data_IF_092912554001
#
_entry.id   IF_092912554001
#
_cell.length_a   1.000
_cell.length_b   1.000
_cell.length_c   1.000
_cell.angle_alpha   90.00
_cell.angle_beta   90.00
_cell.angle_gamma   90.00
#
_symmetry.space_group_name_H-M   'P 1'
#
loop_
_entity.id
_entity.type
_entity.pdbx_description
1 polymer ?
#
# COMPACT_ATOMS: atom_id res chain seq x y z
N UNK A 1 49.67 -4.82 18.24
CA UNK A 1 49.08 -6.05 17.38
C UNK A 1 47.42 -5.90 17.36
N UNK A 2 46.94 -4.82 16.86
CA UNK A 2 45.24 -4.53 17.29
C UNK A 2 44.86 -5.59 15.99
N UNK A 3 43.84 -6.30 16.74
CA UNK A 3 43.37 -7.15 15.79
C UNK A 3 42.33 -6.80 15.02
N UNK A 4 41.62 -6.86 13.95
CA UNK A 4 40.32 -6.49 13.18
C UNK A 4 38.78 -6.33 14.21
N UNK A 5 38.45 -5.43 14.37
CA UNK A 5 37.46 -5.28 15.14
C UNK A 5 36.30 -5.92 14.11
N UNK A 6 35.73 -7.30 14.96
CA UNK A 6 34.96 -7.58 13.54
C UNK A 6 33.21 -7.08 14.07
N UNK A 7 33.03 -6.44 12.98
CA UNK A 7 31.55 -5.97 12.59
C UNK A 7 30.53 -6.91 12.80
N UNK A 8 30.14 -6.84 13.85
CA UNK A 8 29.12 -7.86 14.32
C UNK A 8 27.87 -7.23 13.18
N UNK A 9 27.85 -8.30 12.22
CA UNK A 9 26.69 -8.10 11.24
C UNK A 9 25.29 -7.74 12.35
N UNK A 10 24.40 -6.74 12.44
CA UNK A 10 23.04 -7.02 12.70
C UNK A 10 22.44 -7.44 11.84
N UNK A 11 22.21 -8.69 12.41
CA UNK A 11 21.14 -9.42 12.09
C UNK A 11 19.54 -8.39 11.92
N UNK A 12 19.32 -8.03 11.70
CA UNK A 12 17.59 -7.42 11.56
C UNK A 12 16.73 -9.17 11.91
N UNK A 13 15.42 -8.81 12.67
CA UNK A 13 14.85 -9.75 12.78
C UNK A 13 13.87 -9.91 11.43
N UNK A 14 14.09 -11.21 10.95
CA UNK A 14 13.28 -11.31 9.74
C UNK A 14 11.81 -11.22 9.56
N UNK A 15 11.13 -10.45 8.38
CA UNK A 15 10.14 -9.69 8.03
C UNK A 15 8.84 -10.43 8.01
N UNK A 16 8.31 -9.73 9.77
CA UNK A 16 7.17 -9.88 9.56
C UNK A 16 6.31 -9.16 11.11
N UNK A 17 7.10 -8.50 11.46
CA UNK A 17 7.03 -7.78 12.92
C UNK A 17 5.10 -7.94 13.19
N UNK A 18 4.19 -7.65 12.50
CA UNK A 18 3.04 -8.07 12.52
C UNK A 18 2.27 -9.28 12.63
N UNK A 19 3.00 -10.17 11.66
CA UNK A 19 3.09 -11.43 11.54
C UNK A 19 3.35 -12.67 13.13
N UNK A 20 4.88 -12.31 12.92
CA UNK A 20 5.35 -13.38 14.08
C UNK A 20 4.90 -12.18 15.57
N UNK A 21 4.30 -11.42 15.85
CA UNK A 21 3.48 -11.03 17.15
C UNK A 21 2.22 -11.27 16.95
N UNK A 22 1.56 -11.66 15.53
CA UNK A 22 0.12 -12.69 15.60
C UNK A 22 0.43 -14.15 15.50
N UNK A 23 1.49 -14.88 15.12
CA UNK A 23 1.74 -15.83 15.58
C UNK A 23 2.23 -16.55 17.00
N UNK A 24 2.70 -15.08 17.89
CA UNK A 24 3.21 -15.43 19.06
C UNK A 24 1.80 -15.29 20.19
N UNK A 25 0.86 -14.97 19.28
CA UNK A 25 -0.25 -14.58 20.29
C UNK A 25 -1.74 -15.42 20.48
N UNK A 26 -1.05 -16.59 19.60
CA UNK A 26 -2.48 -17.86 19.28
C UNK A 26 -4.02 -16.80 18.37
N UNK A 27 -3.42 -16.12 17.74
CA UNK A 27 -4.51 -14.88 17.60
C UNK A 27 -4.98 -15.12 16.13
N UNK A 28 -6.39 -15.97 16.07
CA UNK A 28 -6.70 -15.99 15.10
C UNK A 28 -7.50 -14.33 15.33
N UNK A 29 -8.48 -14.31 16.09
CA UNK A 29 -8.65 -13.05 16.63
C UNK A 29 -8.06 -11.75 16.07
N UNK A 30 -6.08 -11.36 16.96
CA UNK A 30 -5.70 -10.48 16.15
C UNK A 30 -5.50 -10.43 15.17
N UNK A 31 -5.28 -11.45 14.03
CA UNK A 31 -5.64 -11.22 12.48
C UNK A 31 -5.89 -10.50 11.89
N UNK A 32 -7.60 -11.58 12.51
CA UNK A 32 -8.13 -10.78 11.95
C UNK A 32 -8.92 -8.78 12.21
N UNK A 33 -8.58 -8.95 13.49
CA UNK A 33 -8.51 -7.31 14.03
C UNK A 33 -7.67 -6.46 13.19
N UNK A 34 -6.31 -6.87 13.07
CA UNK A 34 -5.23 -5.98 12.35
C UNK A 34 -5.67 -6.19 10.49
N UNK A 35 -5.79 -6.99 10.08
CA UNK A 35 -6.95 -6.91 8.79
C UNK A 35 -8.02 -5.77 8.50
N UNK A 36 -8.96 -6.15 9.58
CA UNK A 36 -10.18 -5.27 9.37
C UNK A 36 -9.22 -3.63 9.93
N UNK A 37 -8.60 -3.10 10.93
CA UNK A 37 -7.89 -2.08 11.16
C UNK A 37 -7.29 -1.87 9.74
N UNK A 38 -6.89 -2.58 9.13
CA UNK A 38 -6.25 -1.53 7.57
C UNK A 38 -7.04 -1.44 6.66
N UNK A 39 -8.25 -2.61 6.29
CA UNK A 39 -9.38 -2.43 5.84
C UNK A 39 -9.65 -0.65 5.95
N UNK A 40 -10.18 -0.49 7.31
CA UNK A 40 -11.18 0.55 8.09
C UNK A 40 -10.24 2.41 7.79
N UNK A 41 -8.58 1.78 7.89
CA UNK A 41 -7.59 3.05 7.60
C UNK A 41 -7.67 3.49 6.12
N UNK A 42 -7.67 2.29 5.20
CA UNK A 42 -8.31 2.40 3.53
C UNK A 42 -9.25 3.45 3.19
N UNK A 43 -10.86 2.99 4.68
CA UNK A 43 -12.07 3.67 3.81
C UNK A 43 -11.63 5.15 4.72
N UNK A 44 -10.89 5.87 5.79
CA UNK A 44 -10.53 6.61 6.17
C UNK A 44 -9.71 7.52 5.56
N UNK A 45 -8.69 6.93 4.87
CA UNK A 45 -7.97 7.60 3.70
C UNK A 45 -8.15 8.00 2.17
N UNK A 46 -8.69 7.20 2.22
CA UNK A 46 -9.95 7.49 0.99
C UNK A 46 -11.30 8.93 1.61
N UNK A 47 -11.45 9.54 2.92
CA UNK A 47 -11.93 10.90 2.57
C UNK A 47 -10.71 11.99 2.24
N UNK A 48 -9.99 11.60 3.10
CA UNK A 48 -8.94 13.12 2.52
C UNK A 48 -8.02 13.20 1.53
N UNK A 49 -9.40 13.68 0.67
CA UNK A 49 -8.88 13.62 -1.23
C UNK A 49 -8.99 14.96 -1.19
N UNK A 50 -7.71 15.60 -2.25
CA UNK A 50 -7.95 16.92 -2.60
C UNK A 50 -7.92 16.35 -4.55
N UNK A 51 -8.79 16.83 -5.08
CA UNK A 51 -9.11 17.07 -6.57
C UNK A 51 -8.22 18.28 -7.25
N UNK A 52 -7.12 17.63 -7.91
CA UNK A 52 -6.62 18.58 -8.41
C UNK A 52 -7.02 17.93 -10.13
N UNK A 53 -6.95 16.90 -10.74
CA UNK A 53 -7.23 16.83 -11.86
C UNK A 53 -8.80 15.44 -11.24
N UNK A 54 -9.10 14.49 -12.37
CA UNK A 54 -10.15 13.69 -12.78
C UNK A 54 -9.64 12.79 -11.53
N UNK A 55 -8.21 12.22 -11.25
CA UNK A 55 -7.65 11.51 -10.41
C UNK A 55 -7.71 12.62 -8.64
N UNK A 56 -8.62 11.79 -8.18
CA UNK A 56 -8.58 12.32 -6.49
C UNK A 56 -6.69 12.20 -5.68
N UNK A 57 -6.16 12.90 -5.18
CA UNK A 57 -5.21 12.90 -4.46
C UNK A 57 -5.34 12.06 -3.29
N UNK A 58 -5.17 11.14 -2.36
CA UNK A 58 -5.48 10.31 -1.42
C UNK A 58 -4.21 9.82 -0.67
N UNK A 59 -4.47 9.49 1.06
CA UNK A 59 -3.56 9.00 1.29
C UNK A 59 -3.85 7.22 1.07
N UNK A 60 -4.34 6.27 0.35
CA UNK A 60 -4.91 5.08 0.30
C UNK A 60 -3.87 4.29 -0.18
N UNK A 61 -3.40 4.98 -0.88
CA UNK A 61 -1.77 4.18 -1.60
C UNK A 61 -0.59 4.25 -0.54
N UNK A 62 -0.86 5.15 0.71
CA UNK A 62 -0.01 4.81 2.06
C UNK A 62 -0.10 3.76 2.44
N UNK A 63 -1.72 3.57 2.95
CA UNK A 63 -2.62 2.30 3.56
C UNK A 63 -2.45 1.35 2.91
N UNK A 64 -2.31 1.35 1.33
CA UNK A 64 -2.25 -0.20 0.84
C UNK A 64 -0.60 -0.78 0.77
N UNK A 65 0.17 0.23 0.63
CA UNK A 65 1.83 -0.11 0.90
C UNK A 65 1.69 -0.62 2.65
N UNK A 66 1.46 0.15 3.36
CA UNK A 66 1.48 -0.50 4.55
C UNK A 66 0.79 -1.20 5.37
N UNK A 67 -0.51 -1.65 4.41
CA UNK A 67 -0.95 -3.04 4.36
C UNK A 67 0.06 -4.15 4.38
N UNK A 68 0.47 -4.37 2.59
CA UNK A 68 1.65 -5.52 2.76
C UNK A 68 2.90 -5.25 4.11
N UNK A 69 3.33 -4.08 4.30
CA UNK A 69 4.41 -3.93 5.06
C UNK A 69 4.10 -4.63 6.61
N UNK A 70 3.19 -4.06 7.00
CA UNK A 70 2.52 -4.00 8.12
C UNK A 70 2.01 -5.88 8.53
N UNK A 71 1.34 -6.45 7.37
CA UNK A 71 0.39 -7.36 7.77
C UNK A 71 0.90 -8.60 6.75
N UNK A 72 1.99 -8.37 6.14
CA UNK A 72 2.59 -9.21 5.30
C UNK A 72 1.70 -9.68 4.31
N UNK A 73 2.60 -10.04 3.24
CA UNK A 73 1.73 -10.22 1.37
C UNK A 73 0.30 -10.57 1.91
N UNK A 74 0.19 -11.83 1.95
CA UNK A 74 -1.07 -12.14 2.06
C UNK A 74 -2.39 -11.80 2.83
N UNK A 75 -1.92 -11.02 3.93
CA UNK A 75 -2.95 -10.44 4.83
C UNK A 75 -2.84 -8.77 4.61
N UNK A 76 -2.07 -8.39 4.04
CA UNK A 76 -2.30 -7.10 3.37
C UNK A 76 -3.19 -7.17 2.25
N UNK A 77 -3.23 -8.04 1.40
CA UNK A 77 -4.04 -8.74 0.07
C UNK A 77 -5.25 -8.74 0.19
N UNK A 78 -5.38 -9.43 1.26
CA UNK A 78 -6.81 -9.94 1.79
C UNK A 78 -8.01 -8.39 2.22
N UNK A 79 -7.37 -7.63 3.36
CA UNK A 79 -7.13 -6.43 3.95
C UNK A 79 -7.76 -5.51 2.79
N UNK A 80 -7.06 -4.95 1.83
CA UNK A 80 -7.50 -4.51 0.64
C UNK A 80 -8.49 -5.22 -0.46
N UNK A 81 -8.54 -6.60 -0.40
CA UNK A 81 -9.80 -7.17 -1.18
C UNK A 81 -10.90 -6.62 -0.20
N UNK A 82 -10.88 -6.78 0.77
CA UNK A 82 -11.83 -6.30 1.72
C UNK A 82 -12.58 -5.19 1.51
N UNK A 83 -11.56 -3.90 1.46
CA UNK A 83 -11.57 -2.42 1.12
C UNK A 83 -12.76 -2.77 -0.27
N UNK A 84 -12.37 -3.18 -1.41
CA UNK A 84 -12.74 -3.53 -2.32
C UNK A 84 -14.22 -3.67 -2.62
N UNK A 85 -14.17 -5.36 -1.96
CA UNK A 85 -15.35 -5.81 -1.47
C UNK A 85 -16.23 -4.92 -0.62
N UNK A 86 -16.22 -4.24 0.78
CA UNK A 86 -17.06 -2.93 1.20
C UNK A 86 -17.38 -1.56 0.36
N UNK A 87 -16.81 -1.72 -0.97
CA UNK A 87 -17.06 -0.50 -2.09
C UNK A 87 -17.91 -1.34 -2.84
N UNK A 88 -18.14 -2.42 -3.17
CA UNK A 88 -19.62 -3.39 -3.85
C UNK A 88 -20.77 -2.59 -3.32
N UNK A 89 -20.71 -2.67 -1.96
CA UNK A 89 -21.71 -2.48 -1.45
C UNK A 89 -21.98 -0.97 -0.12
N UNK A 90 -21.10 -0.41 -0.07
CA UNK A 90 -20.96 0.78 0.64
C UNK A 90 -20.23 2.17 0.14
N UNK A 91 -20.34 3.32 0.30
CA UNK A 91 -19.83 4.36 -0.81
C UNK A 91 -18.08 4.48 0.42
N UNK A 92 -17.38 3.73 0.21
CA UNK A 92 -16.09 3.93 1.20
C UNK A 92 -14.62 4.58 0.03
N UNK A 93 -15.37 4.49 -0.99
CA UNK A 93 -14.07 4.98 -1.86
C UNK A 93 -13.72 6.54 -1.69
N UNK A 94 -13.07 7.45 -2.53
CA UNK A 94 -13.22 8.41 -2.87
C UNK A 94 -13.87 8.79 -3.66
N UNK A 95 -15.76 9.83 -2.97
CA UNK A 95 -16.09 10.36 -3.94
C UNK A 95 -17.74 9.34 -3.46
N UNK A 96 -18.78 9.50 -4.38
CA UNK A 96 -19.89 9.37 -3.64
C UNK A 96 -20.37 7.75 -4.60
N UNK A 97 -19.81 7.58 -5.81
CA UNK A 97 -20.07 6.79 -6.11
C UNK A 97 -19.48 5.13 -5.54
N UNK A 98 -20.15 4.44 -5.82
CA UNK A 98 -20.14 2.40 -5.38
C UNK A 98 -20.85 1.86 -5.96
N UNK A 99 -20.18 0.54 -5.81
CA UNK A 99 -21.15 -0.91 -6.33
C UNK A 99 -20.18 -0.79 -7.82
N UNK A 100 -20.55 -1.95 -8.95
CA UNK A 100 -20.25 -2.06 -9.98
C UNK A 100 -19.88 -0.81 -11.04
N UNK A 101 -20.60 0.05 -10.71
CA UNK A 101 -20.28 1.51 -11.66
C UNK A 101 -19.53 2.29 -11.37
N UNK A 102 -18.37 1.78 -10.05
CA UNK A 102 -17.60 3.12 -9.55
C UNK A 102 -16.39 2.68 -10.39
N UNK A 103 -16.06 1.04 -10.69
CA UNK A 103 -15.21 0.19 -11.60
C UNK A 103 -15.21 0.83 -13.29
N UNK A 104 -16.80 1.12 -13.49
CA UNK A 104 -16.67 1.49 -15.00
C UNK A 104 -16.72 3.16 -15.22
N UNK A 105 -16.93 3.38 -14.42
CA UNK A 105 -17.64 5.59 -14.55
C UNK A 105 -16.50 6.15 -13.80
N UNK A 106 -15.48 5.49 -12.76
CA UNK A 106 -14.82 6.57 -12.08
C UNK A 106 -13.52 6.20 -12.37
N UNK A 107 -12.62 7.46 -13.09
CA UNK A 107 -11.43 7.61 -13.09
C UNK A 107 -10.33 6.77 -12.49
N UNK A 108 -10.64 7.00 -11.13
CA UNK A 108 -9.50 6.77 -10.21
C UNK A 108 -9.56 5.12 -9.68
N UNK A 109 -10.75 4.52 -10.07
CA UNK A 109 -11.10 3.21 -9.78
C UNK A 109 -9.98 1.70 -10.37
N UNK A 110 -9.30 2.04 -11.22
CA UNK A 110 -8.28 1.14 -11.82
C UNK A 110 -6.86 1.44 -10.42
N UNK A 111 -6.52 2.55 -10.03
CA UNK A 111 -5.66 2.82 -8.76
C UNK A 111 -5.96 1.54 -7.59
N UNK A 112 -7.65 1.50 -7.11
CA UNK A 112 -8.34 1.33 -6.13
C UNK A 112 -8.17 -0.38 -6.28
N UNK A 113 -8.55 -0.54 -7.86
CA UNK A 113 -8.22 -2.14 -8.14
C UNK A 113 -7.07 -2.64 -8.11
N UNK A 114 -6.34 -1.74 -8.30
CA UNK A 114 -4.37 -2.39 -7.89
C UNK A 114 -3.97 -2.56 -6.71
N UNK A 115 -5.20 -2.03 -5.27
CA UNK A 115 -4.57 -2.11 -3.82
C UNK A 115 -3.79 -3.61 -3.36
N UNK A 116 -4.98 -4.55 -3.55
CA UNK A 116 -4.34 -5.55 -3.62
C UNK A 116 -3.27 -6.33 -3.98
N UNK A 117 -3.23 -6.02 -4.87
CA UNK A 117 -1.78 -6.64 -5.75
C UNK A 117 -0.88 -5.72 -5.40
N UNK A 118 -0.85 -4.00 -5.13
CA UNK A 118 0.29 -3.42 -4.28
C UNK A 118 0.75 -4.16 -3.21
N UNK A 119 -0.28 -4.53 -1.70
CA UNK A 119 -0.44 -4.74 -0.65
C UNK A 119 0.51 -6.06 -0.94
N UNK A 120 0.22 -7.26 -1.67
CA UNK A 120 0.78 -8.53 -2.03
C UNK A 120 2.44 -8.47 -2.44
N UNK A 121 2.22 -7.56 -3.26
CA UNK A 121 4.44 -7.49 -3.53
C UNK A 121 4.47 -6.71 -2.82
N UNK A 122 4.27 -5.54 -2.31
CA UNK A 122 5.31 -4.77 -1.03
C UNK A 122 5.16 -5.63 -0.04
N UNK A 123 4.14 -6.49 0.40
CA UNK A 123 4.68 -7.30 1.46
C UNK A 123 5.63 -9.18 1.31
N UNK A 124 5.81 -9.12 -0.08
CA UNK A 124 6.18 -10.23 -0.55
C UNK A 124 7.71 -9.86 -0.47
N UNK A 125 8.43 -8.83 -1.16
CA UNK A 125 9.12 -7.73 -1.05
C UNK A 125 9.73 -7.69 0.33
N UNK A 126 9.07 -6.81 1.49
CA UNK A 126 9.59 -6.90 2.95
C UNK A 126 9.67 -8.05 3.57
N UNK A 127 9.51 -9.28 3.30
CA UNK A 127 8.89 -10.41 3.94
C UNK A 127 10.41 -10.80 4.16
N UNK A 128 11.42 -10.43 2.93
CA UNK A 128 12.57 -11.37 2.50
C UNK A 128 13.74 -10.07 2.82
N UNK A 129 13.14 -8.87 2.91
CA UNK A 129 14.28 -7.49 2.81
C UNK A 129 15.24 -7.76 4.23
N UNK A 130 16.38 -7.60 3.99
CA UNK A 130 17.23 -7.04 4.97
C UNK A 130 17.42 -6.14 5.10
N UNK A 131 17.21 -4.81 4.55
CA UNK A 131 17.49 -3.69 4.75
C UNK A 131 16.32 -2.54 4.28
N UNK A 132 16.58 -1.39 4.86
CA UNK A 132 15.40 -0.54 4.74
C UNK A 132 15.13 -0.11 3.38
N UNK A 133 16.34 -0.22 2.71
CA UNK A 133 16.49 0.13 1.48
C UNK A 133 15.52 -0.59 0.70
N UNK A 134 15.73 -2.08 1.34
CA UNK A 134 14.86 -2.51 0.37
C UNK A 134 13.32 -2.82 0.44
N UNK A 135 12.74 -2.34 1.74
CA UNK A 135 11.25 -2.06 1.79
C UNK A 135 11.23 -0.67 1.07
N UNK A 136 11.48 0.26 1.19
CA UNK A 136 11.45 1.58 0.35
C UNK A 136 10.94 1.01 -1.09
N UNK A 137 12.16 0.56 -1.94
CA UNK A 137 12.05 0.08 -3.24
C UNK A 137 10.76 -1.18 -3.51
N UNK A 138 10.41 -1.96 -2.49
CA UNK A 138 9.42 -2.70 -2.65
C UNK A 138 7.83 -1.75 -2.72
N UNK A 139 7.92 -0.71 -1.96
CA UNK A 139 7.19 0.13 -2.09
C UNK A 139 6.61 0.83 -3.27
N UNK A 140 8.18 0.95 -3.72
CA UNK A 140 8.01 1.78 -5.41
C UNK A 140 7.64 0.85 -5.97
N UNK A 141 8.03 -0.34 -6.14
CA UNK A 141 7.28 -2.02 -7.13
C UNK A 141 6.18 -1.89 -6.87
N UNK A 142 5.60 -1.51 -5.74
CA UNK A 142 3.72 -1.59 -5.62
C UNK A 142 3.29 -0.37 -5.82
N UNK A 143 3.94 0.77 -6.08
CA UNK A 143 3.52 1.83 -6.49
C UNK A 143 3.46 2.18 -8.36
N UNK A 144 4.34 1.30 -8.61
CA UNK A 144 4.66 1.24 -9.94
C UNK A 144 2.86 0.02 -10.78
N UNK A 145 3.28 -0.36 -10.39
CA UNK A 145 2.06 -1.56 -10.65
C UNK A 145 0.72 -0.83 -10.26
N UNK A 146 0.73 -0.36 -9.30
CA UNK A 146 -0.65 0.77 -8.88
C UNK A 146 -0.55 1.92 -10.21
N UNK A 147 0.04 2.92 -10.94
CA UNK A 147 0.26 2.95 -11.81
C UNK A 147 0.05 2.75 -13.15
N UNK A 148 0.42 1.79 -13.17
CA UNK A 148 0.27 0.72 -14.94
C UNK A 148 -1.30 0.69 -15.08
N UNK A 149 -1.94 -0.36 -13.65
CA UNK A 149 -3.13 -0.40 -13.84
C UNK A 149 -4.14 0.99 -13.76
N UNK A 150 -3.63 1.75 -13.12
CA UNK A 150 -4.58 3.04 -12.42
C UNK A 150 -4.33 3.97 -14.18
N UNK A 151 -3.51 3.97 -14.68
CA UNK A 151 -3.65 4.93 -16.08
C UNK A 151 -3.90 4.21 -16.74
N UNK A 152 -3.76 2.38 -17.23
CA UNK A 152 -4.65 1.88 -18.26
C UNK A 152 -6.17 1.71 -17.95
N UNK A 153 -6.46 1.72 -16.95
CA UNK A 153 -8.41 1.77 -16.33
C UNK A 153 -8.99 3.24 -16.72
N UNK A 154 -7.91 4.44 -16.26
CA UNK A 154 -8.02 5.91 -16.79
C UNK A 154 -8.46 6.35 -17.83
N UNK A 155 -7.22 5.33 -19.02
CA UNK A 155 -7.07 5.70 -20.02
C UNK A 155 -8.81 4.96 -20.81
N UNK A 156 -9.29 4.28 -20.50
CA UNK A 156 -10.34 3.23 -20.87
C UNK A 156 -11.11 4.19 -20.85
N UNK A 157 -11.68 4.72 -18.89
CA UNK A 157 -12.62 5.29 -18.19
C UNK A 157 -12.81 6.82 -19.02
N UNK A 158 -11.73 7.41 -19.44
CA UNK A 158 -12.15 8.54 -19.89
C UNK A 158 -12.01 9.19 -21.62
N UNK A 159 -11.70 7.43 -21.81
CA UNK A 159 -11.69 8.18 -23.43
C UNK A 159 -10.65 8.51 -24.39
N UNK A 160 -9.51 8.75 -23.28
CA UNK A 160 -8.37 9.65 -24.31
C UNK A 160 -7.84 8.87 -25.37
N UNK A 161 -7.34 9.89 -26.21
CA UNK A 161 -6.36 9.93 -27.65
C UNK A 161 -5.13 9.03 -27.37
N UNK A 162 -4.85 9.11 -26.16
CA UNK A 162 -3.25 7.74 -25.46
C UNK A 162 -3.28 8.16 -24.63
N UNK A 163 -2.69 6.34 -24.01
CA UNK A 163 -2.04 6.27 -22.58
C UNK A 163 -0.75 7.54 -22.18
N UNK A 164 -0.29 8.16 -22.67
CA UNK A 164 0.55 9.15 -22.81
C UNK A 164 -0.12 10.19 -22.48
N UNK A 165 -1.43 10.28 -21.98
CA UNK A 165 -2.57 11.31 -21.82
C UNK A 165 -2.91 11.13 -20.42
N UNK A 166 -3.44 9.73 -20.35
CA UNK A 166 -3.89 9.48 -19.02
C UNK A 166 -2.46 8.97 -17.61
N UNK A 167 -1.24 9.31 -18.42
CA UNK A 167 -0.19 9.10 -17.78
C UNK A 167 0.57 10.05 -16.94
N UNK A 168 0.34 11.57 -18.18
CA UNK A 168 0.29 12.95 -17.80
C UNK A 168 -0.49 13.62 -16.90
N UNK A 169 -1.89 13.23 -17.15
CA UNK A 169 -2.95 13.44 -16.06
C UNK A 169 -2.89 12.62 -14.44
N UNK A 170 -2.62 11.09 -15.07
CA UNK A 170 -3.02 10.11 -13.48
C UNK A 170 -1.92 9.97 -12.85
N UNK A 171 -0.44 9.98 -13.27
CA UNK A 171 0.60 9.53 -12.93
C UNK A 171 1.66 10.60 -12.71
N UNK A 172 1.93 11.49 -13.64
CA UNK A 172 2.84 12.60 -13.37
C UNK A 172 3.15 13.62 -11.94
N UNK A 173 1.43 14.39 -11.92
CA UNK A 173 1.16 15.02 -10.77
C UNK A 173 1.49 14.52 -9.72
N UNK A 174 0.93 13.33 -9.68
CA UNK A 174 0.96 12.53 -8.20
C UNK A 174 2.65 11.85 -7.71
N UNK A 175 3.78 11.71 -8.38
CA UNK A 175 4.83 11.26 -8.39
C UNK A 175 5.28 12.22 -6.92
N UNK A 176 6.17 12.93 -6.89
CA UNK A 176 6.07 13.66 -6.03
C UNK A 176 5.58 13.42 -4.47
N UNK A 177 4.33 13.47 -4.56
CA UNK A 177 3.47 13.04 -3.04
C UNK A 177 3.87 11.69 -2.79
N UNK A 178 3.49 10.64 -3.40
CA UNK A 178 3.82 9.32 -3.75
C UNK A 178 5.13 8.98 -3.14
N UNK A 179 6.14 9.23 -3.70
CA UNK A 179 7.93 9.38 -3.02
C UNK A 179 7.05 9.68 -1.66
N UNK A 180 6.86 10.80 -1.58
CA UNK A 180 6.39 11.56 -0.02
C UNK A 180 5.91 10.47 0.70
N UNK A 181 4.44 9.76 0.20
CA UNK A 181 4.08 8.61 1.14
C UNK A 181 4.78 7.58 0.82
N UNK A 182 5.48 7.25 0.09
CA UNK A 182 6.20 5.67 0.25
C UNK A 182 7.34 5.71 1.24
N UNK A 183 8.40 6.94 1.24
CA UNK A 183 8.95 6.81 2.24
C UNK A 183 8.66 7.48 3.28
N UNK A 184 7.71 7.90 3.82
CA UNK A 184 7.01 7.77 5.39
C UNK A 184 6.46 6.70 6.19
N UNK A 185 5.42 5.77 4.93
CA UNK A 185 5.28 4.06 5.53
C UNK A 185 6.07 3.38 5.79
N UNK A 186 7.54 3.70 4.73
CA UNK A 186 8.36 3.17 5.26
C UNK A 186 9.43 3.45 6.26
N UNK A 187 9.70 4.60 6.52
CA UNK A 187 9.99 5.44 8.16
C UNK A 187 9.52 4.99 8.97
N UNK A 188 8.19 5.04 8.95
CA UNK A 188 7.25 4.57 9.93
C UNK A 188 7.51 2.86 10.53
N UNK A 189 6.91 2.28 9.24
CA UNK A 189 7.70 0.82 9.51
C UNK A 189 8.94 0.23 10.19
N UNK A 190 9.94 1.15 9.69
CA UNK A 190 11.32 0.56 10.26
C UNK A 190 11.78 1.14 11.21
N UNK A 191 11.15 2.68 12.12
CA UNK A 191 10.91 2.60 13.21
C UNK A 191 9.93 1.93 14.25
N UNK A 192 9.13 1.18 13.82
CA UNK A 192 8.03 0.37 14.86
C UNK A 192 9.34 -0.81 14.86
N UNK A 193 9.90 -1.36 13.68
CA UNK A 193 10.15 -2.81 13.88
C UNK A 193 11.77 -2.48 14.82
N UNK A 194 12.46 -1.42 14.80
CA UNK A 194 13.64 -1.13 15.51
C UNK A 194 12.98 -1.19 17.02
N UNK A 195 12.00 -0.52 17.49
CA UNK A 195 11.53 -0.50 18.77
C UNK A 195 10.76 -1.58 19.40
N UNK A 196 10.92 -2.67 18.48
CA UNK A 196 10.22 -3.96 18.86
C UNK A 196 11.26 -5.02 18.69
N UNK A 197 12.38 -4.64 18.31
CA UNK A 197 13.85 -5.42 18.44
C UNK A 197 14.61 -5.04 19.61
N UNK A 198 14.19 -3.47 20.06
CA UNK A 198 14.65 -3.37 21.90
C UNK A 198 14.32 -3.91 22.92
N UNK A 199 12.95 -4.57 22.54
CA UNK A 199 12.36 -5.22 23.70
C UNK A 199 12.65 -6.85 23.71
#
# INVERSE_FOLDING_TARGET
MNGPVAMQSISFPQPSLALDAMKATEARATRWVAIASFTALAVVAAQFRLYLWEVPFTLQTAVAAGAGLFLGSRNGAISMSLYLLLGLVLPVFAGAVYGLDYFFTVPSAGYVLAFPIMAAIVGRIAETAEHEGTVFWASMVGMLITYLIGATVLYVVMGYESIGAAVMRGVVPFVPADLAKMGGVTLLYGGIRRLMADR
#
